data_IF_374865804138
#
_entry.id   IF_374865804138
#
_cell.length_a   1.000
_cell.length_b   1.000
_cell.length_c   1.000
_cell.angle_alpha   90.00
_cell.angle_beta   90.00
_cell.angle_gamma   90.00
#
_symmetry.space_group_name_H-M   'P 1'
#
loop_
_entity.id
_entity.type
_entity.pdbx_description
1 polymer ?
#
# COMPACT_ATOMS: atom_id res chain seq x y z
N UNK A 1 50.43 13.58 -36.42
CA UNK A 1 48.88 12.68 -36.94
C UNK A 1 48.91 11.40 -36.62
N UNK A 2 47.72 11.02 -36.68
CA UNK A 2 47.36 10.79 -35.78
C UNK A 2 46.16 9.61 -34.89
N UNK A 3 45.75 8.71 -33.97
CA UNK A 3 44.86 8.19 -34.03
C UNK A 3 44.33 6.63 -34.07
N UNK A 4 44.56 5.62 -33.05
CA UNK A 4 43.29 5.65 -32.17
C UNK A 4 43.76 4.94 -30.91
N UNK A 5 43.33 5.56 -30.11
CA UNK A 5 42.59 4.81 -28.62
C UNK A 5 41.54 4.12 -29.15
N UNK A 6 41.32 2.40 -28.23
CA UNK A 6 39.83 2.15 -27.41
C UNK A 6 39.78 0.52 -27.25
N UNK A 7 39.96 0.08 -26.49
CA UNK A 7 39.49 -0.86 -25.72
C UNK A 7 38.24 -1.04 -25.21
N UNK A 8 37.50 -1.71 -25.48
CA UNK A 8 35.82 -1.86 -25.91
C UNK A 8 35.01 -1.57 -24.46
N UNK A 9 34.39 -0.84 -24.32
CA UNK A 9 33.40 -0.90 -23.15
C UNK A 9 32.30 -1.87 -23.66
N UNK A 10 32.44 -3.02 -23.31
CA UNK A 10 31.41 -3.60 -23.05
C UNK A 10 30.71 -3.98 -21.97
N UNK A 11 29.87 -2.55 -21.90
CA UNK A 11 28.46 -2.97 -20.92
C UNK A 11 27.87 -4.47 -20.62
N UNK A 12 28.04 -3.80 -19.24
CA UNK A 12 27.48 -4.79 -18.08
C UNK A 12 25.88 -4.66 -18.48
N UNK A 13 25.53 -5.78 -19.48
CA UNK A 13 24.19 -5.91 -18.92
C UNK A 13 23.35 -6.13 -17.61
N UNK A 14 23.36 -5.24 -16.73
CA UNK A 14 22.46 -5.44 -15.42
C UNK A 14 21.20 -5.47 -16.30
N UNK A 15 20.55 -6.39 -16.69
CA UNK A 15 19.58 -7.00 -17.05
C UNK A 15 18.87 -6.77 -15.72
N UNK A 16 18.24 -5.98 -14.97
CA UNK A 16 17.29 -5.87 -13.77
C UNK A 16 16.24 -6.70 -14.10
N UNK A 17 16.32 -7.95 -13.76
CA UNK A 17 15.51 -8.92 -13.83
C UNK A 17 14.48 -8.53 -13.11
N UNK A 18 13.32 -7.97 -13.61
CA UNK A 18 11.98 -7.09 -12.47
C UNK A 18 11.58 -8.42 -12.07
N UNK A 19 11.69 -9.15 -10.79
CA UNK A 19 10.99 -10.08 -10.22
C UNK A 19 10.15 -9.98 -9.73
N UNK A 20 9.07 -10.54 -10.78
CA UNK A 20 7.65 -10.85 -10.48
C UNK A 20 7.66 -10.74 -9.13
N UNK A 21 7.34 -10.02 -8.31
CA UNK A 21 6.98 -9.94 -6.73
C UNK A 21 5.43 -10.54 -6.97
N UNK A 22 5.49 -11.91 -6.32
CA UNK A 22 3.78 -11.98 -6.01
C UNK A 22 2.70 -10.54 -5.57
N UNK A 23 1.67 -10.36 -5.95
CA UNK A 23 0.66 -9.10 -5.38
C UNK A 23 1.17 -9.20 -3.73
N UNK A 24 1.70 -8.08 -3.24
CA UNK A 24 1.69 -7.78 -2.31
C UNK A 24 0.83 -8.24 -1.45
N UNK A 25 0.61 -8.96 -0.10
CA UNK A 25 -0.27 -9.70 0.65
C UNK A 25 -0.85 -8.22 1.27
N UNK A 26 -2.77 -8.14 1.08
CA UNK A 26 -2.84 -7.00 1.94
C UNK A 26 -3.44 -7.51 3.34
N UNK A 27 -2.31 -7.41 3.99
CA UNK A 27 -2.44 -7.79 5.20
C UNK A 27 -2.19 -6.80 6.61
N UNK A 28 -2.52 -6.35 7.63
CA UNK A 28 -2.19 -4.88 8.61
C UNK A 28 -2.34 -5.94 10.07
N UNK A 29 -0.62 -6.07 10.54
CA UNK A 29 -0.67 -6.10 11.70
C UNK A 29 -1.12 -4.74 12.79
N UNK A 30 -1.66 -5.60 13.71
CA UNK A 30 -2.37 -4.80 14.80
C UNK A 30 -2.09 -5.50 16.45
N UNK A 31 -1.89 -6.49 16.23
CA UNK A 31 -1.71 -7.47 17.62
C UNK A 31 -0.83 -6.22 18.69
N UNK A 32 0.18 -5.50 18.55
CA UNK A 32 0.95 -4.60 18.87
C UNK A 32 -0.07 -2.95 19.14
N UNK A 33 -0.90 -2.88 19.03
CA UNK A 33 -1.69 -1.82 19.19
C UNK A 33 -2.32 -1.43 20.13
N UNK A 34 -2.18 -0.46 21.03
CA UNK A 34 -3.08 -0.26 22.30
C UNK A 34 -4.60 0.33 21.62
N UNK A 35 -5.52 -0.53 20.93
CA UNK A 35 -6.50 0.08 20.46
C UNK A 35 -8.02 0.82 20.85
N UNK A 36 -7.52 0.51 22.33
CA UNK A 36 -8.45 1.50 23.53
C UNK A 36 -8.21 2.98 23.45
N UNK A 37 -6.76 3.10 23.12
CA UNK A 37 -6.30 4.67 23.11
C UNK A 37 -6.61 5.29 21.54
N UNK A 38 -6.63 6.75 21.63
CA UNK A 38 -6.63 7.73 20.53
C UNK A 38 -4.93 7.09 19.63
N UNK A 39 -4.41 6.66 20.07
CA UNK A 39 -2.93 7.14 19.58
C UNK A 39 -3.25 6.00 18.84
N UNK A 40 -3.58 4.45 19.36
CA UNK A 40 -3.55 3.08 19.13
C UNK A 40 -4.44 2.91 17.91
N UNK A 41 -5.98 3.64 17.90
CA UNK A 41 -6.44 3.41 16.72
C UNK A 41 -6.37 4.60 15.39
N UNK A 42 -5.36 5.85 15.74
CA UNK A 42 -5.21 7.06 15.23
C UNK A 42 -3.76 5.65 14.01
N UNK A 43 -3.14 4.96 14.65
CA UNK A 43 -2.02 4.35 13.90
C UNK A 43 -2.74 2.67 13.61
N UNK A 44 -3.24 2.27 13.39
CA UNK A 44 -4.22 1.57 12.81
C UNK A 44 -5.14 2.26 11.58
N UNK A 45 -5.85 3.72 11.67
CA UNK A 45 -5.72 4.01 10.43
C UNK A 45 -4.66 3.60 9.31
N UNK A 46 -3.39 4.84 9.88
CA UNK A 46 -2.19 4.83 9.12
C UNK A 46 -1.99 3.27 8.61
N UNK A 47 -1.31 2.89 9.13
CA UNK A 47 -0.88 1.20 8.94
C UNK A 47 -2.25 0.45 7.44
N UNK A 48 -3.59 0.97 7.88
CA UNK A 48 -4.37 0.45 6.94
C UNK A 48 -4.07 1.17 5.27
N UNK A 49 -4.26 2.43 5.83
CA UNK A 49 -3.93 3.52 4.50
C UNK A 49 -2.36 3.01 3.94
N UNK A 50 -1.61 2.71 4.58
CA UNK A 50 -0.39 2.57 3.84
C UNK A 50 -0.04 1.32 3.80
N UNK A 51 -0.97 -0.17 3.76
CA UNK A 51 -0.62 -1.07 3.17
C UNK A 51 -1.76 -1.32 1.92
N UNK A 52 -2.68 -0.18 2.01
CA UNK A 52 -3.88 0.04 0.58
C UNK A 52 -2.82 0.52 -0.22
N UNK A 53 -2.09 1.59 -0.14
CA UNK A 53 -1.22 2.40 -1.03
C UNK A 53 -0.48 1.98 -1.41
N UNK A 54 0.56 1.02 -1.12
CA UNK A 54 1.56 -0.36 -1.55
C UNK A 54 0.69 -1.46 -2.31
N UNK A 55 -0.25 -1.62 -1.44
CA UNK A 55 -0.52 -2.81 -2.67
C UNK A 55 -1.60 -2.29 -3.93
N UNK A 56 -2.24 -1.07 -4.23
CA UNK A 56 -2.74 -0.04 -5.11
C UNK A 56 -1.23 -0.03 -5.88
N UNK A 57 -0.42 0.32 -5.36
CA UNK A 57 0.52 0.81 -6.40
C UNK A 57 1.21 -0.56 -6.89
N UNK A 58 1.39 -1.72 -6.42
CA UNK A 58 1.77 -3.14 -6.91
C UNK A 58 0.89 -3.69 -7.81
N UNK A 59 -0.79 -3.33 -7.85
CA UNK A 59 -1.48 -4.56 -8.03
C UNK A 59 -1.42 -4.26 -9.69
N UNK A 60 -1.15 -5.52 -10.53
CA UNK A 60 -1.17 -5.63 -11.67
C UNK A 60 -2.62 -6.34 -11.92
N UNK A 61 -3.18 -6.04 -13.16
CA UNK A 61 -4.52 -6.50 -12.98
C UNK A 61 -4.39 -7.79 -14.18
N UNK A 62 -3.01 -8.14 -14.89
CA UNK A 62 -2.76 -9.30 -16.05
C UNK A 62 -2.46 -9.98 -14.90
N UNK A 63 -1.89 -10.09 -13.77
CA UNK A 63 -1.31 -10.94 -12.55
C UNK A 63 -2.30 -12.16 -12.72
N UNK A 64 -2.18 -13.34 -13.36
CA UNK A 64 -3.50 -14.08 -13.12
C UNK A 64 -3.14 -14.50 -11.43
N UNK A 65 -1.84 -14.62 -10.90
CA UNK A 65 -1.76 -14.98 -9.48
C UNK A 65 -2.19 -13.79 -8.32
N UNK A 66 -2.98 -12.44 -9.21
CA UNK A 66 -3.70 -11.80 -8.17
C UNK A 66 -4.96 -12.03 -8.17
N UNK A 67 -5.70 -11.46 -7.08
CA UNK A 67 -7.52 -11.79 -6.82
C UNK A 67 -7.82 -10.66 -7.89
N UNK A 68 -8.76 -11.43 -8.59
CA UNK A 68 -9.17 -10.14 -10.32
C UNK A 68 -10.45 -9.38 -9.24
N UNK A 69 -10.21 -8.22 -9.04
CA UNK A 69 -11.95 -7.52 -8.94
C UNK A 69 -11.31 -5.87 -9.80
N UNK A 70 -12.40 -5.42 -10.31
CA UNK A 70 -12.69 -4.69 -11.49
C UNK A 70 -12.50 -3.33 -10.63
N UNK A 71 -12.69 -3.31 -9.43
CA UNK A 71 -12.25 -1.99 -8.82
C UNK A 71 -11.24 -1.79 -8.03
N UNK A 72 -10.03 -2.72 -8.48
CA UNK A 72 -8.69 -2.92 -8.03
C UNK A 72 -7.67 -2.07 -9.43
N UNK A 73 -8.48 -2.52 -10.06
CA UNK A 73 -7.86 -2.38 -11.94
C UNK A 73 -7.76 -1.13 -11.89
N UNK A 74 -8.87 -0.31 -11.17
CA UNK A 74 -8.97 1.26 -11.02
C UNK A 74 -8.25 1.94 -10.41
N UNK A 75 -7.40 2.79 -10.88
CA UNK A 75 -6.39 3.56 -10.12
C UNK A 75 -7.12 4.33 -8.86
N UNK A 76 -8.04 5.07 -9.44
CA UNK A 76 -9.10 5.70 -8.64
C UNK A 76 -10.05 5.10 -7.34
N UNK A 77 -10.56 3.77 -8.00
CA UNK A 77 -11.37 3.12 -7.26
C UNK A 77 -10.36 1.92 -6.06
N UNK A 78 -9.54 1.50 -6.32
CA UNK A 78 -8.70 0.63 -5.44
C UNK A 78 -8.21 1.27 -4.05
N UNK A 79 -8.18 2.36 -3.88
CA UNK A 79 -7.62 2.32 -2.48
C UNK A 79 -8.89 2.00 -1.70
N UNK A 80 -10.36 2.13 -2.01
CA UNK A 80 -11.09 2.13 -1.23
C UNK A 80 -11.56 0.85 -1.51
N UNK A 81 -11.73 -0.01 -2.78
CA UNK A 81 -11.73 -1.31 -2.40
C UNK A 81 -11.04 -2.36 -1.58
N UNK A 82 -9.39 -2.09 -1.56
CA UNK A 82 -8.57 -2.67 -1.03
C UNK A 82 -8.90 -2.41 0.80
N UNK A 83 -8.90 -1.43 1.02
CA UNK A 83 -9.65 -0.72 2.54
C UNK A 83 -10.79 -1.79 3.09
N UNK A 84 -11.42 -2.17 2.08
CA UNK A 84 -12.90 -2.90 2.30
C UNK A 84 -12.72 -4.08 2.26
N UNK A 85 -11.75 -4.82 1.82
CA UNK A 85 -10.86 -6.14 1.72
C UNK A 85 -10.48 -6.49 3.00
N UNK A 86 -9.36 -5.44 3.54
CA UNK A 86 -8.62 -5.24 4.92
C UNK A 86 -10.05 -5.43 5.90
N UNK A 87 -10.75 -4.67 5.59
CA UNK A 87 -12.00 -4.29 6.76
C UNK A 87 -12.78 -5.84 6.82
N UNK A 88 -12.75 -6.67 5.75
CA UNK A 88 -13.60 -7.81 5.75
C UNK A 88 -12.75 -8.80 6.80
N UNK A 89 -11.58 -8.44 6.65
CA UNK A 89 -10.81 -9.97 7.02
C UNK A 89 -10.70 -9.40 8.55
N UNK A 90 -10.35 -8.69 9.07
CA UNK A 90 -10.27 -7.99 10.39
C UNK A 90 -11.27 -8.40 11.72
N UNK A 91 -11.31 -8.75 12.53
CA UNK A 91 -11.74 -8.90 13.78
C UNK A 91 -12.53 -7.76 14.03
N UNK A 92 -13.99 -8.18 14.91
CA UNK A 92 -14.98 -6.75 15.19
C UNK A 92 -14.44 -5.80 15.56
N UNK A 93 -13.45 -6.38 16.85
CA UNK A 93 -12.85 -5.55 17.88
C UNK A 93 -12.24 -3.83 16.77
N UNK A 94 -11.40 -5.26 16.39
CA UNK A 94 -10.81 -4.06 15.34
C UNK A 94 -11.10 -3.20 14.65
N UNK A 95 -12.17 -3.56 13.62
CA UNK A 95 -13.32 -2.79 12.76
C UNK A 95 -13.77 -1.86 13.63
N UNK A 96 -14.31 -1.79 14.65
CA UNK A 96 -14.60 -0.44 15.66
C UNK A 96 -13.69 0.24 16.04
N UNK A 97 -12.06 -0.08 16.24
CA UNK A 97 -11.31 0.60 16.58
C UNK A 97 -11.08 1.37 15.63
N UNK A 98 -10.84 0.81 14.54
CA UNK A 98 -10.76 1.47 13.08
C UNK A 98 -11.40 2.48 12.64
N UNK A 99 -12.92 2.19 12.78
CA UNK A 99 -13.76 3.26 12.18
C UNK A 99 -13.91 4.52 13.51
N UNK A 100 -13.66 4.20 14.62
CA UNK A 100 -13.78 5.40 15.90
C UNK A 100 -12.38 6.90 15.76
N UNK A 101 -11.04 5.25 14.99
CA UNK A 101 -9.97 6.23 14.38
C UNK A 101 -10.30 7.37 13.35
N UNK A 102 -10.82 6.55 12.23
CA UNK A 102 -11.19 7.58 10.76
C UNK A 102 -11.93 8.62 11.57
N UNK A 103 -13.14 8.09 12.34
CA UNK A 103 -14.23 9.50 12.71
C UNK A 103 -12.94 10.45 13.51
N UNK A 104 -12.34 9.65 14.71
CA UNK A 104 -11.38 10.98 15.28
C UNK A 104 -10.98 11.95 14.21
N UNK A 105 -10.24 11.16 13.20
CA UNK A 105 -9.23 11.91 11.99
C UNK A 105 -10.09 12.92 11.37
N UNK A 106 -11.38 12.42 10.82
CA UNK A 106 -11.77 13.50 9.88
C UNK A 106 -12.61 14.61 10.83
N UNK A 107 -12.92 14.82 12.32
CA UNK A 107 -12.84 15.71 13.40
C UNK A 107 -12.28 16.67 13.85
N UNK A 108 -10.69 16.24 13.52
CA UNK A 108 -9.59 17.08 14.04
C UNK A 108 -9.89 18.63 12.96
N UNK A 109 -9.61 19.88 13.83
CA UNK A 109 -9.21 20.91 13.09
C UNK A 109 -8.16 20.61 12.31
N UNK A 110 -8.69 20.97 11.01
CA UNK A 110 -7.69 21.52 9.75
C UNK A 110 -6.86 22.27 9.92
N UNK A 111 -5.52 22.28 9.79
CA UNK A 111 -4.29 23.01 9.46
C UNK A 111 -4.90 24.76 9.02
N UNK A 112 -4.34 25.61 9.46
CA UNK A 112 -4.97 26.68 8.45
C UNK A 112 -4.44 26.67 7.31
N UNK A 113 -4.91 26.72 6.12
CA UNK A 113 -4.63 27.23 4.50
C UNK A 113 -2.96 28.02 5.05
N UNK A 114 -1.77 27.78 4.65
CA UNK A 114 -0.65 28.83 4.18
C UNK A 114 -0.63 29.64 2.97
#
# INVERSE_FOLDING_TARGET
MPLLSLPLLLSACATAGAVATSPPDLIVAYRDLALDTTAGRAELVRRTERAVRYFCAAYDPEDETAIFDVRLASTRLCPGAAARMLRRKMPASVRRAYRAGVEAIQNLPRPPKQ
#
